data_IF_233439208690
#
_entry.id   IF_233439208690
#
_cell.length_a   1.000
_cell.length_b   1.000
_cell.length_c   1.000
_cell.angle_alpha   90.00
_cell.angle_beta   90.00
_cell.angle_gamma   90.00
#
_symmetry.space_group_name_H-M   'P 1'
#
loop_
_entity.id
_entity.type
_entity.pdbx_description
1 polymer ?
#
# COMPACT_ATOMS: atom_id res chain seq x y z
N UNK A 1 15.12 5.11 2.28
CA UNK A 1 14.88 4.43 1.05
C UNK A 1 13.46 4.00 0.17
N UNK A 2 13.40 2.84 1.46
CA UNK A 2 11.98 2.17 1.24
C UNK A 2 10.62 3.29 1.24
N UNK A 3 10.62 3.92 2.10
CA UNK A 3 9.32 5.00 2.24
C UNK A 3 9.06 5.61 0.99
N UNK A 4 10.31 6.40 0.50
CA UNK A 4 10.35 7.11 -0.92
C UNK A 4 9.54 5.82 -2.52
N UNK A 5 10.37 4.81 -2.16
CA UNK A 5 10.25 3.94 -3.29
C UNK A 5 8.35 3.59 -2.83
N UNK A 6 7.77 3.39 -2.08
CA UNK A 6 6.59 2.62 -1.78
C UNK A 6 5.74 4.08 -1.99
N UNK A 7 6.23 5.34 -1.60
CA UNK A 7 5.46 6.39 -1.79
C UNK A 7 5.17 6.93 -3.65
N UNK A 8 5.91 6.52 -3.88
CA UNK A 8 6.32 6.64 -5.63
C UNK A 8 5.59 5.49 -6.64
N UNK A 9 5.53 4.40 -5.93
CA UNK A 9 4.31 2.94 -5.87
C UNK A 9 2.89 3.48 -5.92
N UNK A 10 2.60 4.12 -4.90
CA UNK A 10 1.25 4.39 -4.45
C UNK A 10 0.98 5.76 -5.02
N UNK A 11 1.83 6.57 -5.43
CA UNK A 11 0.98 7.33 -6.87
C UNK A 11 0.90 7.29 -7.82
N UNK A 12 1.65 6.17 -8.77
CA UNK A 12 1.84 5.48 -9.96
C UNK A 12 0.31 4.45 -9.71
N UNK A 13 0.08 4.09 -9.17
CA UNK A 13 -1.07 3.47 -8.67
C UNK A 13 -2.44 3.95 -8.61
N UNK A 14 -2.53 5.04 -8.07
CA UNK A 14 -3.54 5.65 -7.40
C UNK A 14 -4.58 5.76 -8.70
N UNK A 15 -4.31 6.38 -10.00
CA UNK A 15 -5.46 6.63 -10.76
C UNK A 15 -5.71 5.46 -11.56
N UNK A 16 -4.56 4.96 -12.26
CA UNK A 16 -5.09 3.14 -12.43
C UNK A 16 -5.79 2.47 -11.86
N UNK A 17 -5.92 2.25 -10.47
CA UNK A 17 -6.32 1.33 -9.52
C UNK A 17 -8.12 1.31 -9.98
N UNK A 18 -8.07 3.50 -9.37
CA UNK A 18 -9.71 3.44 -9.33
C UNK A 18 -10.24 3.63 -10.78
N UNK A 19 -9.46 3.80 -12.15
CA UNK A 19 -9.72 3.88 -13.59
C UNK A 19 -10.64 2.30 -13.96
N UNK A 20 -9.09 1.44 -13.79
CA UNK A 20 -9.71 0.06 -13.60
C UNK A 20 -11.02 -0.74 -12.59
N UNK A 21 -10.64 -0.18 -11.61
CA UNK A 21 -12.14 -1.03 -10.71
C UNK A 21 -13.36 -0.39 -10.42
N UNK A 22 -13.04 0.98 -10.63
CA UNK A 22 -14.46 1.70 -10.43
C UNK A 22 -15.05 1.78 -11.97
N UNK A 23 -14.37 2.33 -12.94
CA UNK A 23 -14.71 2.92 -13.81
C UNK A 23 -14.95 2.18 -15.05
N UNK A 24 -14.01 1.04 -15.26
CA UNK A 24 -14.40 0.31 -16.09
C UNK A 24 -14.77 -1.33 -15.70
N UNK A 25 -14.35 -1.71 -14.34
CA UNK A 25 -14.82 -3.18 -13.74
C UNK A 25 -16.27 -2.85 -13.09
N UNK A 26 -16.83 -1.79 -13.25
CA UNK A 26 -17.46 -1.22 -12.09
C UNK A 26 -17.70 -2.33 -10.63
N UNK A 27 -16.50 -2.43 -10.47
CA UNK A 27 -16.60 -3.69 -9.20
C UNK A 27 -17.03 -2.80 -7.90
N UNK A 28 -16.35 -1.77 -7.65
CA UNK A 28 -16.41 -1.22 -6.26
C UNK A 28 -17.20 0.45 -6.47
N UNK A 29 -18.54 0.49 -5.54
CA UNK A 29 -18.64 1.85 -5.28
C UNK A 29 -17.49 3.00 -4.72
N UNK A 30 -16.57 2.50 -3.64
CA UNK A 30 -15.71 2.56 -2.72
C UNK A 30 -14.36 1.66 -3.69
N UNK A 31 -13.50 2.36 -3.99
CA UNK A 31 -12.25 2.13 -4.68
C UNK A 31 -11.02 3.08 -4.26
N UNK A 32 -10.37 2.70 -3.38
CA UNK A 32 -8.82 3.33 -2.95
C UNK A 32 -7.81 2.70 -2.34
N UNK A 33 -6.69 3.19 -3.08
CA UNK A 33 -5.03 2.72 -2.55
C UNK A 33 -4.87 3.71 -1.76
N UNK A 34 -3.76 3.83 -0.94
CA UNK A 34 -3.22 4.27 -0.07
C UNK A 34 -1.60 3.82 0.24
N UNK A 35 -0.96 4.41 0.74
CA UNK A 35 0.19 4.46 1.86
C UNK A 35 -0.25 4.02 3.06
N UNK A 36 0.40 2.89 4.13
CA UNK A 36 -0.16 2.77 4.94
C UNK A 36 0.97 2.33 6.09
N UNK A 37 1.37 3.24 7.39
CA UNK A 37 2.45 3.54 8.05
C UNK A 37 2.23 3.36 9.02
N UNK A 38 2.59 2.05 10.08
CA UNK A 38 2.17 1.63 11.57
C UNK A 38 3.22 1.21 12.07
N UNK A 39 3.71 1.98 13.16
CA UNK A 39 4.80 1.33 13.92
C UNK A 39 6.16 0.84 12.90
N UNK A 40 6.63 1.98 12.46
CA UNK A 40 7.94 1.67 11.68
C UNK A 40 7.51 0.62 10.10
N UNK A 41 6.32 -0.37 10.48
CA UNK A 41 5.85 -0.73 8.74
C UNK A 41 5.37 -0.04 8.07
N UNK A 42 5.92 0.32 6.58
CA UNK A 42 5.63 0.61 5.08
C UNK A 42 4.73 -0.60 4.53
N UNK A 43 3.91 -0.12 3.76
CA UNK A 43 2.90 -0.88 3.15
C UNK A 43 1.42 -0.13 2.25
N UNK A 44 1.36 -0.73 1.40
CA UNK A 44 0.32 -0.40 0.84
C UNK A 44 -0.98 -1.23 0.79
N UNK A 45 -2.40 -0.33 0.98
CA UNK A 45 -3.48 -0.61 1.58
C UNK A 45 -4.27 -0.63 0.31
N UNK A 46 -4.93 -1.37 0.31
CA UNK A 46 -6.00 -1.35 -1.11
C UNK A 46 -7.39 -2.25 -0.27
N UNK A 47 -8.25 -0.09 -0.41
CA UNK A 47 -9.81 -0.61 0.48
C UNK A 47 -10.72 -0.59 -0.71
N UNK A 48 -11.35 -1.82 -1.44
CA UNK A 48 -12.73 -1.73 -1.69
C UNK A 48 -14.26 -1.85 -1.39
N UNK A 49 -15.52 -1.26 -1.19
CA UNK A 49 -16.62 -1.52 -0.93
C UNK A 49 -16.93 -1.67 -1.98
N UNK A 50 -17.90 -3.28 -2.46
CA UNK A 50 -18.91 -3.24 -3.70
C UNK A 50 -20.32 -3.54 -2.38
N UNK A 51 -21.58 -3.35 -3.61
CA UNK A 51 -22.59 -3.54 -2.89
C UNK A 51 -23.53 -4.79 -4.02
N UNK A 52 -22.28 -5.25 -4.95
CA UNK A 52 -23.29 -5.55 -6.01
C UNK A 52 -23.15 -7.38 -5.52
N UNK A 53 -24.14 -7.93 -5.73
CA UNK A 53 -24.35 -9.71 -6.04
C UNK A 53 -23.56 -10.27 -6.84
N UNK A 54 -22.62 -11.21 -6.18
CA UNK A 54 -21.61 -11.73 -7.08
C UNK A 54 -19.86 -11.46 -7.07
N UNK A 55 -20.04 -10.20 -5.97
CA UNK A 55 -19.01 -9.71 -5.73
C UNK A 55 -18.38 -9.65 -4.36
N UNK A 56 -17.88 -11.03 -4.04
CA UNK A 56 -17.72 -11.35 -2.57
C UNK A 56 -16.00 -10.46 -2.47
N UNK A 57 -15.79 -10.71 -1.26
CA UNK A 57 -14.59 -10.21 -0.87
C UNK A 57 -13.48 -11.19 -1.52
N UNK A 58 -13.43 -12.49 -1.78
CA UNK A 58 -12.74 -13.47 -1.96
C UNK A 58 -12.21 -13.03 -3.84
N UNK A 59 -13.45 -12.73 -4.44
CA UNK A 59 -13.77 -12.39 -5.76
C UNK A 59 -12.87 -10.60 -5.92
N UNK A 60 -12.82 -9.61 -4.88
CA UNK A 60 -12.49 -8.62 -4.52
C UNK A 60 -10.93 -9.07 -4.80
N UNK A 61 -10.55 -9.88 -4.13
CA UNK A 61 -9.25 -10.15 -3.53
C UNK A 61 -8.19 -10.57 -5.10
N UNK A 62 -8.84 -11.13 -5.90
CA UNK A 62 -8.15 -11.82 -7.02
C UNK A 62 -8.36 -10.47 -8.07
N UNK A 63 -9.15 -9.54 -8.20
CA UNK A 63 -9.14 -8.74 -9.04
C UNK A 63 -7.81 -7.43 -8.39
N UNK A 64 -7.75 -7.34 -7.20
CA UNK A 64 -6.26 -6.95 -6.67
C UNK A 64 -5.02 -7.19 -7.43
N UNK A 65 -5.46 -8.81 -7.43
CA UNK A 65 -4.39 -9.77 -7.76
C UNK A 65 -4.18 -9.25 -9.43
N UNK A 66 -5.43 -9.45 -9.70
CA UNK A 66 -4.90 -9.05 -11.24
C UNK A 66 -4.59 -7.95 -12.01
N UNK A 67 -5.07 -6.78 -11.16
CA UNK A 67 -4.23 -5.88 -10.83
C UNK A 67 -3.12 -5.76 -11.09
N UNK A 68 -2.35 -6.26 -9.87
CA UNK A 68 -0.80 -6.26 -9.97
C UNK A 68 -0.15 -7.05 -10.91
N UNK A 69 -0.58 -7.99 -11.29
CA UNK A 69 -0.23 -8.72 -12.70
C UNK A 69 -0.09 -7.56 -13.73
N UNK A 70 -1.36 -7.25 -13.97
CA UNK A 70 -1.51 -6.53 -15.00
C UNK A 70 -0.74 -5.00 -14.85
N UNK A 71 -0.23 -4.33 -13.99
CA UNK A 71 0.72 -3.16 -13.26
C UNK A 71 2.19 -3.98 -13.56
N UNK A 72 2.64 -4.64 -12.74
CA UNK A 72 4.07 -5.55 -13.33
C UNK A 72 4.79 -5.49 -15.01
N UNK A 73 3.67 -6.13 -15.57
CA UNK A 73 3.62 -5.42 -17.37
C UNK A 73 4.20 -3.77 -18.03
N UNK A 74 3.35 -3.32 -16.82
CA UNK A 74 3.33 -1.96 -17.24
C UNK A 74 4.73 -1.24 -16.80
N UNK A 75 5.29 -1.40 -15.45
CA UNK A 75 6.52 -0.82 -15.34
C UNK A 75 7.74 -1.68 -15.77
N UNK A 76 7.35 -2.46 -15.90
CA UNK A 76 8.73 -3.15 -16.78
C UNK A 76 9.19 -2.28 -17.89
N UNK A 77 7.89 -2.17 -18.45
CA UNK A 77 7.98 -1.54 -20.24
C UNK A 77 7.80 0.00 -19.83
N UNK A 78 7.56 0.68 -19.09
CA UNK A 78 7.88 2.36 -18.44
C UNK A 78 8.89 2.84 -19.37
N UNK A 79 9.11 3.64 -20.39
CA UNK A 79 10.05 4.38 -20.61
C UNK A 79 10.76 5.20 -19.30
N UNK A 80 11.94 5.19 -19.75
CA UNK A 80 12.77 6.07 -18.69
C UNK A 80 12.44 7.84 -18.39
N UNK A 81 11.98 7.74 -19.41
CA UNK A 81 11.35 9.89 -19.57
C UNK A 81 9.62 9.51 -18.89
N UNK A 82 9.21 9.03 -18.91
CA UNK A 82 7.58 8.73 -18.14
C UNK A 82 8.08 8.64 -16.56
N UNK A 83 9.47 7.41 -16.12
CA UNK A 83 9.56 7.03 -14.91
C UNK A 83 9.90 8.51 -14.03
N UNK A 84 10.86 9.50 -14.96
CA UNK A 84 11.15 10.57 -14.42
C UNK A 84 10.18 11.54 -13.95
N UNK A 85 9.29 11.66 -15.11
CA UNK A 85 8.49 12.39 -14.51
C UNK A 85 7.15 11.84 -13.09
N UNK A 86 7.55 10.44 -12.90
CA UNK A 86 6.34 10.33 -11.80
C UNK A 86 7.18 11.10 -11.01
N UNK A 87 8.56 10.64 -10.70
CA UNK A 87 9.49 11.08 -9.73
C UNK A 87 9.24 12.73 -9.61
N UNK A 88 9.61 13.41 -10.57
CA UNK A 88 9.17 14.68 -10.41
C UNK A 88 7.95 15.33 -9.88
N UNK A 89 6.63 14.52 -10.05
CA UNK A 89 5.81 14.71 -9.93
C UNK A 89 5.42 14.57 -8.13
N UNK A 90 6.49 13.69 -8.23
CA UNK A 90 6.03 13.40 -6.38
C UNK A 90 7.20 14.42 -5.78
N UNK A 91 8.70 14.83 -5.96
CA UNK A 91 9.23 15.59 -5.98
C UNK A 91 8.37 17.06 -5.34
N UNK A 92 7.47 17.39 -6.82
CA UNK A 92 6.76 18.34 -6.58
C UNK A 92 5.71 18.75 -5.43
N UNK A 93 4.87 17.57 -5.20
CA UNK A 93 3.95 17.30 -4.14
C UNK A 93 4.53 17.04 -2.79
N UNK A 94 6.12 16.77 -2.81
CA UNK A 94 6.40 17.09 -1.57
C UNK A 94 7.39 18.41 -1.28
N UNK A 95 7.36 19.22 -2.03
CA UNK A 95 7.83 20.40 -1.73
C UNK A 95 6.66 21.70 -2.18
N UNK A 96 5.23 21.13 -1.91
CA UNK A 96 4.85 21.79 -1.72
C UNK A 96 4.87 22.73 -0.35
N UNK A 97 4.57 24.23 -0.18
CA UNK A 97 4.30 24.79 1.05
C UNK A 97 3.38 24.37 1.50
N UNK A 98 3.24 24.31 2.91
CA UNK A 98 2.28 24.08 3.84
C UNK A 98 0.92 25.63 3.44
N UNK A 99 -0.20 25.62 3.12
CA UNK A 99 -0.94 26.58 2.73
C UNK A 99 -1.65 27.35 3.91
N UNK A 100 -1.54 27.04 5.04
CA UNK A 100 -1.85 27.56 6.54
C UNK A 100 -0.98 26.66 7.60
N UNK A 101 -0.81 27.59 9.00
CA UNK A 101 -0.21 27.18 9.77
C UNK A 101 -0.92 25.77 10.72
N UNK A 102 -2.16 25.15 10.41
CA UNK A 102 -2.36 24.18 11.12
C UNK A 102 -1.84 23.06 10.07
N UNK A 103 -1.74 23.00 8.95
CA UNK A 103 -0.94 21.84 7.83
C UNK A 103 0.66 21.81 8.12
N UNK A 104 1.36 23.53 8.30
CA UNK A 104 2.92 23.44 8.69
C UNK A 104 2.91 22.56 10.24
N UNK A 105 1.72 22.98 11.30
CA UNK A 105 1.69 22.46 12.51
C UNK A 105 1.80 20.98 12.82
N UNK A 106 0.70 19.86 11.54
CA UNK A 106 0.80 18.78 11.65
C UNK A 106 1.94 18.16 11.14
N UNK A 107 2.82 18.30 10.08
CA UNK A 107 3.60 18.15 9.39
C UNK A 107 5.09 17.60 10.52
N UNK A 108 5.13 18.89 11.81
CA UNK A 108 6.03 18.77 12.76
C UNK A 108 5.45 17.61 13.80
N UNK A 109 4.22 17.94 14.18
CA UNK A 109 3.39 17.33 14.97
C UNK A 109 3.64 15.33 14.93
N UNK A 110 3.14 14.93 13.55
CA UNK A 110 3.55 14.04 13.20
C UNK A 110 4.67 13.36 13.45
N UNK A 111 6.09 14.02 13.70
CA UNK A 111 7.39 13.20 13.56
C UNK A 111 7.56 13.41 15.35
N UNK A 112 6.89 14.34 16.19
CA UNK A 112 6.70 14.13 17.61
C UNK A 112 6.24 13.06 17.78
N UNK A 113 4.73 12.81 17.39
CA UNK A 113 3.79 11.78 17.86
C UNK A 113 4.46 10.03 17.41
N UNK A 114 4.96 10.12 16.40
CA UNK A 114 5.55 8.93 15.73
C UNK A 114 7.05 8.69 16.45
N UNK A 115 7.74 10.15 16.84
CA UNK A 115 8.85 9.40 18.01
C UNK A 115 9.90 9.68 17.20
N UNK A 116 9.95 9.69 16.04
CA UNK A 116 11.24 10.08 14.67
C UNK A 116 11.51 10.84 14.30
N UNK A 117 11.03 12.31 15.26
CA UNK A 117 12.12 13.28 15.06
C UNK A 117 12.73 14.10 13.85
N UNK A 118 12.53 13.39 12.76
CA UNK A 118 13.35 14.57 11.19
C UNK A 118 12.81 15.29 10.75
N UNK A 119 12.60 16.13 11.29
CA UNK A 119 12.21 17.47 10.74
C UNK A 119 12.43 18.00 9.53
N UNK A 120 13.47 17.84 8.71
CA UNK A 120 14.20 17.45 7.79
C UNK A 120 13.65 16.45 6.70
N UNK A 121 12.61 15.55 7.33
CA UNK A 121 12.63 14.00 6.43
C UNK A 121 11.95 14.58 4.86
N UNK A 122 11.32 15.98 4.63
CA UNK A 122 10.88 16.14 3.29
C UNK A 122 12.29 16.41 2.29
N UNK A 123 13.46 17.54 2.85
CA UNK A 123 14.58 17.10 1.96
C UNK A 123 15.31 16.31 1.84
N UNK A 124 15.32 15.31 3.03
CA UNK A 124 15.92 13.94 2.90
C UNK A 124 15.53 13.33 2.24
N UNK A 125 14.18 13.47 1.74
CA UNK A 125 13.21 12.08 0.84
C UNK A 125 13.26 12.84 -0.40
N UNK A 126 13.04 14.14 -0.71
CA UNK A 126 13.68 14.59 -1.65
C UNK A 126 14.80 14.43 -2.39
N UNK A 127 16.22 14.64 -1.93
CA UNK A 127 17.15 14.11 -1.72
C UNK A 127 17.17 12.81 -2.35
N UNK A 128 17.08 11.81 -1.66
CA UNK A 128 16.56 10.20 -2.33
C UNK A 128 15.86 9.96 -3.29
N UNK A 129 14.79 10.80 -3.48
CA UNK A 129 13.88 11.09 -4.74
C UNK A 129 15.11 10.98 -6.17
N UNK A 130 15.78 12.51 -6.06
CA UNK A 130 16.67 12.65 -7.10
C UNK A 130 17.87 11.86 -7.21
N UNK A 131 18.15 10.82 -6.41
CA UNK A 131 18.87 9.91 -7.06
C UNK A 131 18.14 8.26 -6.89
N UNK A 132 17.01 7.97 -7.59
CA UNK A 132 16.16 7.13 -7.74
C UNK A 132 16.02 6.84 -8.77
N UNK A 133 16.42 5.65 -9.38
CA UNK A 133 16.86 5.30 -10.50
C UNK A 133 15.46 4.04 -10.79
N UNK A 134 15.79 4.03 -12.09
CA UNK A 134 13.99 2.86 -12.56
C UNK A 134 14.22 1.08 -12.17
N UNK A 135 16.01 0.96 -11.79
CA UNK A 135 16.47 0.10 -11.44
C UNK A 135 16.00 -0.55 -10.42
N UNK A 136 16.00 0.39 -9.45
CA UNK A 136 15.88 0.43 -8.01
C UNK A 136 14.39 0.28 -8.08
N UNK A 137 13.72 1.02 -8.57
CA UNK A 137 12.35 0.92 -8.36
C UNK A 137 11.75 -0.44 -8.56
N UNK A 138 12.38 -1.09 -9.88
CA UNK A 138 11.94 -2.12 -10.35
C UNK A 138 12.67 -3.32 -8.98
N UNK A 139 13.60 -3.42 -8.73
CA UNK A 139 13.96 -4.37 -7.70
C UNK A 139 13.08 -4.33 -6.01
N UNK A 140 12.47 -2.73 -6.21
CA UNK A 140 11.85 -2.85 -4.85
C UNK A 140 10.40 -3.77 -5.21
N UNK A 141 10.16 -3.34 -6.66
CA UNK A 141 8.76 -3.76 -6.83
C UNK A 141 8.63 -4.98 -6.70
N UNK A 142 9.60 -5.70 -7.25
CA UNK A 142 10.02 -7.36 -7.68
C UNK A 142 10.20 -8.13 -6.51
N UNK A 143 10.95 -7.49 -5.07
CA UNK A 143 11.16 -8.24 -4.00
C UNK A 143 9.85 -7.88 -2.98
N UNK A 144 9.03 -7.35 -3.04
CA UNK A 144 8.00 -6.32 -2.07
C UNK A 144 6.48 -6.56 -2.40
N UNK A 145 5.97 -6.48 -3.76
CA UNK A 145 4.79 -5.62 -4.34
C UNK A 145 4.26 -7.05 -4.89
N UNK A 146 5.39 -7.18 -6.09
CA UNK A 146 4.96 -8.01 -7.10
C UNK A 146 3.91 -9.45 -6.65
N UNK A 147 3.00 -10.37 -7.21
CA UNK A 147 2.88 -11.40 -7.01
C UNK A 147 3.62 -12.65 -6.62
N UNK A 148 3.64 -13.06 -5.54
CA UNK A 148 4.74 -14.10 -5.69
C UNK A 148 6.42 -13.28 -4.85
N UNK A 149 6.12 -12.20 -4.73
CA UNK A 149 7.16 -11.64 -4.64
C UNK A 149 7.80 -12.35 -3.19
N UNK A 150 9.30 -12.70 -2.74
CA UNK A 150 10.10 -13.30 -1.95
C UNK A 150 9.69 -12.85 -0.85
N UNK A 151 9.58 -11.17 -0.25
CA UNK A 151 9.59 -10.30 0.77
C UNK A 151 7.53 -9.84 1.05
N UNK A 152 6.80 -10.12 0.03
CA UNK A 152 5.50 -9.72 -0.27
C UNK A 152 5.04 -10.47 1.73
N UNK A 153 4.35 -9.55 2.03
CA UNK A 153 3.67 -9.97 3.66
C UNK A 153 2.25 -9.11 3.24
N UNK A 154 0.98 -10.09 2.74
CA UNK A 154 -0.09 -9.80 3.14
C UNK A 154 -0.98 -10.09 3.95
N UNK A 155 -2.16 -9.14 4.32
CA UNK A 155 -3.49 -9.38 4.98
C UNK A 155 -4.64 -8.81 4.84
N UNK A 156 -5.64 -9.59 3.91
CA UNK A 156 -6.86 -9.42 3.63
C UNK A 156 -7.91 -9.55 4.89
N UNK A 157 -8.43 -8.33 4.87
CA UNK A 157 -9.80 -8.17 5.50
C UNK A 157 -10.96 -8.07 5.04
N UNK A 158 -11.76 -9.23 5.07
CA UNK A 158 -12.64 -9.43 4.48
C UNK A 158 -14.27 -9.53 5.56
N UNK A 159 -14.97 -8.60 4.82
CA UNK A 159 -16.52 -7.96 5.30
C UNK A 159 -16.90 -8.42 4.48
N UNK A 160 -18.31 -9.49 4.41
CA UNK A 160 -19.49 -9.93 4.07
C UNK A 160 -20.80 -9.02 4.16
N UNK A 161 -21.30 -8.77 3.23
CA UNK A 161 -22.65 -8.45 3.65
C UNK A 161 -23.89 -9.31 3.41
N UNK A 162 -24.95 -9.14 4.41
CA UNK A 162 -25.88 -9.96 3.87
C UNK A 162 -25.90 -10.93 2.89
N UNK A 163 -26.23 -10.37 1.48
CA UNK A 163 -26.06 -10.83 0.22
C UNK A 163 -25.17 -11.99 -0.14
N UNK A 164 -23.89 -11.82 0.48
CA UNK A 164 -22.94 -12.82 0.59
C UNK A 164 -22.91 -14.18 1.93
N UNK A 165 -24.17 -14.50 2.34
CA UNK A 165 -23.66 -15.26 3.45
C UNK A 165 -23.66 -16.87 3.24
N UNK A 166 -23.45 -17.11 1.22
CA UNK A 166 -23.37 -18.50 1.26
C UNK A 166 -21.86 -18.41 0.52
N UNK A 167 -21.36 -17.08 0.07
CA UNK A 167 -19.34 -17.07 0.21
C UNK A 167 -18.71 -17.33 1.18
N UNK A 168 -19.51 -16.62 2.47
CA UNK A 168 -18.91 -16.20 3.68
C UNK A 168 -19.27 -17.89 4.24
N UNK A 169 -20.12 -18.42 4.08
CA UNK A 169 -19.93 -19.91 4.66
C UNK A 169 -19.10 -20.81 4.08
N UNK A 170 -19.01 -20.84 2.75
CA UNK A 170 -17.55 -21.39 2.12
C UNK A 170 -16.47 -20.93 2.34
N UNK A 171 -16.29 -19.90 2.74
CA UNK A 171 -14.96 -19.57 3.03
C UNK A 171 -14.57 -18.87 4.21
N UNK A 172 -15.76 -19.66 4.97
CA UNK A 172 -15.70 -19.99 6.64
C UNK A 172 -15.21 -21.34 7.01
N UNK A 173 -15.66 -22.63 6.16
CA UNK A 173 -15.82 -23.75 6.70
C UNK A 173 -14.71 -24.74 5.54
N UNK A 174 -14.88 -24.09 4.27
CA UNK A 174 -13.59 -24.69 3.06
C UNK A 174 -12.41 -24.75 3.81
N UNK A 175 -11.36 -25.71 3.06
CA UNK A 175 -10.12 -25.37 3.45
C UNK A 175 -9.42 -24.47 2.66
N UNK A 176 -8.77 -23.45 3.29
CA UNK A 176 -7.78 -22.63 2.70
C UNK A 176 -7.22 -23.41 1.78
N UNK A 177 -6.42 -22.38 0.29
CA UNK A 177 -5.02 -23.06 -0.19
C UNK A 177 -3.79 -23.12 0.48
N UNK A 178 -3.22 -23.85 0.23
CA UNK A 178 -2.01 -23.58 0.91
C UNK A 178 -0.91 -22.92 1.29
N UNK A 179 -1.15 -21.75 0.78
CA UNK A 179 -0.55 -20.50 1.31
C UNK A 179 -1.41 -19.36 2.22
N UNK A 180 -2.93 -20.04 2.44
CA UNK A 180 -3.13 -18.89 2.89
C UNK A 180 -3.49 -19.63 3.96
N UNK A 181 -3.50 -19.03 5.98
CA UNK A 181 -3.61 -18.65 7.15
C UNK A 181 -4.74 -18.49 7.13
N UNK A 182 -6.46 -18.60 7.81
CA UNK A 182 -7.25 -18.31 8.26
C UNK A 182 -6.77 -18.23 9.50
N UNK A 183 -7.29 -16.80 9.90
CA UNK A 183 -6.94 -16.11 11.40
C UNK A 183 -8.37 -15.90 12.01
N UNK A 184 -8.36 -17.37 12.65
CA UNK A 184 -10.08 -17.28 13.56
C UNK A 184 -10.15 -16.34 14.53
N UNK A 185 -9.02 -15.87 15.00
CA UNK A 185 -8.15 -15.43 16.45
C UNK A 185 -7.07 -14.67 16.52
N UNK A 186 -7.45 -13.23 16.78
CA UNK A 186 -6.82 -11.97 16.25
C UNK A 186 -5.89 -12.14 17.63
N UNK A 187 -5.65 -12.70 18.37
CA UNK A 187 -5.04 -12.50 19.94
C UNK A 187 -4.02 -13.62 19.70
N UNK A 188 -4.31 -14.80 19.45
CA UNK A 188 -3.75 -15.86 19.41
C UNK A 188 -2.60 -15.93 17.67
N UNK A 189 -3.13 -15.18 16.73
CA UNK A 189 -2.44 -14.62 15.33
C UNK A 189 -1.33 -13.79 15.84
N UNK A 190 -2.03 -13.10 16.86
CA UNK A 190 -1.01 -11.88 17.12
C UNK A 190 0.42 -12.34 18.25
N UNK A 191 -0.08 -13.60 19.15
CA UNK A 191 0.95 -14.03 20.01
C UNK A 191 2.07 -14.53 19.22
N UNK A 192 1.24 -15.61 18.13
CA UNK A 192 2.29 -16.47 17.16
C UNK A 192 3.25 -15.85 16.32
N UNK A 193 3.55 -14.32 16.14
CA UNK A 193 3.72 -13.36 15.05
C UNK A 193 5.06 -13.08 15.43
N UNK A 194 6.19 -12.69 14.86
CA UNK A 194 7.75 -12.01 15.68
C UNK A 194 6.99 -10.27 15.61
N UNK A 195 7.64 -9.62 16.72
CA UNK A 195 7.22 -8.21 16.65
C UNK A 195 7.63 -7.45 15.97
N UNK A 196 8.18 -6.16 15.28
CA UNK A 196 8.89 -5.50 14.45
C UNK A 196 9.38 -4.35 15.49
N UNK A 197 10.69 -4.05 15.50
CA UNK A 197 11.12 -2.78 16.30
C UNK A 197 10.24 -1.83 16.05
N UNK A 198 10.18 -1.45 17.53
CA UNK A 198 9.73 0.41 17.41
C UNK A 198 10.70 1.30 16.78
N UNK A 199 10.44 2.89 16.68
CA UNK A 199 10.69 3.95 16.46
C UNK A 199 10.60 4.42 17.27
N UNK A 200 9.82 4.44 18.29
CA UNK A 200 9.76 4.96 19.81
C UNK A 200 10.79 4.89 21.00
N UNK A 201 11.97 5.90 21.13
CA UNK A 201 12.85 5.66 21.76
C UNK A 201 14.45 5.48 21.04
N UNK A 202 14.35 5.06 20.11
CA UNK A 202 15.50 5.58 19.28
C UNK A 202 15.98 7.10 18.89
N UNK A 203 16.66 7.81 19.92
CA UNK A 203 16.93 8.70 19.80
C UNK A 203 18.59 8.71 19.31
N UNK A 204 19.03 8.43 17.85
CA UNK A 204 19.87 9.16 16.95
C UNK A 204 20.05 10.77 17.36
N UNK A 205 20.62 10.97 18.33
CA UNK A 205 21.86 12.15 18.73
C UNK A 205 22.89 12.17 17.89
#
# INVERSE_FOLDING_TARGET
MLNVKLRLFTLMINEPFIQQLRSEEQVGYTVMSMQRVDSAIYGVQFIIQSIRKGLSPGHMNLRVVGFLKWLESKIYKMPGDEFEKRVDSLIHEKLRKPQNLMEESLIYWKEIVDGTLIFDRREREVAALKQLTKEDFIAFFDEYIKVGAPRKKTVSVQVYGTVHSGEYKKDKYEQTEANVVRIDDIFDFKRSQPLSGSFKGRMQL
#
